data_IF_917324102388
#
_entry.id   IF_917324102388
#
_cell.length_a   1.000
_cell.length_b   1.000
_cell.length_c   1.000
_cell.angle_alpha   90.00
_cell.angle_beta   90.00
_cell.angle_gamma   90.00
#
_symmetry.space_group_name_H-M   'P 1'
#
loop_
_entity.id
_entity.type
_entity.pdbx_description
1 polymer ?
#
# COMPACT_ATOMS: atom_id res chain seq x y z
N UNK A 1 -3.42 -1.18 -6.81
CA UNK A 1 -2.39 -0.79 -6.09
C UNK A 1 -2.94 -1.07 -4.23
N UNK A 2 -3.54 -0.85 -4.04
CA UNK A 2 -4.52 -0.63 -2.71
C UNK A 2 -4.51 -2.83 -2.66
N UNK A 3 -5.08 -3.44 -3.51
CA UNK A 3 -5.65 -4.85 -2.96
C UNK A 3 -4.06 -6.08 -3.44
N UNK A 4 -3.14 -5.52 -3.89
CA UNK A 4 -1.91 -5.96 -4.28
C UNK A 4 -1.17 -6.53 -2.95
N UNK A 5 -0.81 -7.77 -2.81
CA UNK A 5 -0.13 -8.36 -1.70
C UNK A 5 1.27 -7.43 -1.75
N UNK A 6 1.65 -7.09 -0.61
CA UNK A 6 2.38 -6.24 -0.24
C UNK A 6 4.15 -7.10 -0.20
N UNK A 7 5.04 -6.46 -0.92
CA UNK A 7 6.18 -7.17 -1.72
C UNK A 7 6.98 -7.70 -0.41
N UNK A 8 7.54 -7.09 1.02
CA UNK A 8 8.01 -7.84 1.65
C UNK A 8 7.15 -8.67 2.73
N UNK A 9 5.54 -8.79 2.19
CA UNK A 9 4.98 -9.52 2.89
C UNK A 9 3.71 -10.18 2.56
N UNK A 10 3.67 -11.03 1.59
CA UNK A 10 2.73 -10.90 0.48
C UNK A 10 1.51 -11.82 1.47
N UNK A 11 1.25 -11.69 2.52
CA UNK A 11 0.00 -12.21 3.19
C UNK A 11 -0.69 -10.77 3.71
N UNK A 12 -0.46 -9.85 3.57
CA UNK A 12 -1.04 -9.03 3.59
C UNK A 12 -1.15 -8.13 2.58
N UNK A 13 -2.56 -6.96 2.50
CA UNK A 13 -2.45 -6.16 1.35
C UNK A 13 -1.90 -4.80 1.67
N UNK A 14 -1.50 -4.31 0.67
CA UNK A 14 -1.40 -2.21 0.57
C UNK A 14 -2.10 -1.77 1.54
N UNK A 15 -3.34 -2.08 1.68
CA UNK A 15 -4.61 -1.56 1.98
C UNK A 15 -4.49 -1.82 3.58
N UNK A 16 -4.18 -3.03 4.52
CA UNK A 16 -4.10 -3.44 5.74
C UNK A 16 -3.09 -2.82 5.75
N UNK A 17 -1.70 -2.96 5.24
CA UNK A 17 -0.64 -1.92 5.77
C UNK A 17 -0.87 -0.47 5.57
N UNK A 18 -1.45 -0.06 5.26
CA UNK A 18 -1.94 1.78 5.68
C UNK A 18 -2.86 1.97 6.75
N UNK A 19 -3.83 0.38 6.98
CA UNK A 19 -4.78 0.85 8.15
C UNK A 19 -3.97 0.55 9.63
N UNK A 20 -3.16 -0.30 9.35
CA UNK A 20 -2.21 -0.60 10.43
C UNK A 20 -1.55 0.44 10.80
N UNK A 21 -0.90 1.19 9.69
CA UNK A 21 0.26 2.62 9.72
C UNK A 21 -0.45 3.89 10.35
N UNK A 22 -1.99 3.41 9.35
CA UNK A 22 -2.56 4.84 10.48
C UNK A 22 -2.66 4.59 11.99
N UNK A 23 -3.36 3.32 12.30
CA UNK A 23 -3.39 2.45 13.88
C UNK A 23 -2.16 3.18 14.17
N UNK A 24 -1.25 2.57 14.38
CA UNK A 24 0.11 2.61 14.66
C UNK A 24 0.54 4.05 14.61
N UNK A 25 0.65 5.25 14.29
CA UNK A 25 0.91 6.67 14.09
C UNK A 25 -0.10 7.61 14.58
N UNK A 26 -1.65 7.40 14.41
CA UNK A 26 -2.66 7.55 15.05
C UNK A 26 -3.08 9.53 14.77
N UNK A 27 -2.81 9.21 12.82
CA UNK A 27 -3.22 10.24 11.73
C UNK A 27 -3.12 9.58 10.85
N UNK A 28 -4.14 10.14 10.03
CA UNK A 28 -4.76 9.62 8.80
C UNK A 28 -3.66 9.97 7.80
N UNK A 29 -3.31 8.68 6.86
CA UNK A 29 -2.32 8.52 6.13
C UNK A 29 -3.01 7.89 4.75
N UNK A 30 -2.98 8.94 3.43
CA UNK A 30 -3.82 8.53 2.41
C UNK A 30 -2.45 8.53 1.38
N UNK A 31 -2.75 7.36 0.31
CA UNK A 31 -1.79 7.46 -0.66
C UNK A 31 -2.74 8.60 -2.09
N UNK A 32 -2.30 9.35 -2.19
CA UNK A 32 -2.92 11.03 -3.03
C UNK A 32 -2.80 10.36 -4.93
N UNK A 33 -1.26 9.83 -5.04
CA UNK A 33 -0.76 9.94 -6.44
C UNK A 33 0.27 8.76 -6.54
N UNK A 34 0.22 7.70 -7.52
CA UNK A 34 0.94 6.52 -7.92
C UNK A 34 0.99 6.84 -9.65
N UNK A 35 2.35 6.34 -10.03
CA UNK A 35 2.51 6.15 -10.74
C UNK A 35 3.14 4.73 -10.86
N UNK A 36 2.59 3.48 -12.48
CA UNK A 36 3.63 2.43 -12.62
C UNK A 36 3.65 2.83 -14.25
N UNK A 37 4.98 2.48 -14.29
CA UNK A 37 5.65 2.52 -15.90
C UNK A 37 5.70 0.61 -15.75
N UNK A 38 5.51 0.33 -16.68
CA UNK A 38 6.22 -0.60 -17.12
C UNK A 38 6.72 -0.47 -18.78
N UNK A 39 7.97 -0.76 -18.87
CA UNK A 39 8.23 -0.57 -20.60
C UNK A 39 7.38 -2.09 -20.73
N UNK A 40 6.98 -2.59 -22.49
CA UNK A 40 6.48 -3.26 -22.80
C UNK A 40 7.02 -4.90 -22.24
N UNK A 41 6.12 -5.99 -22.18
CA UNK A 41 6.32 -7.39 -21.93
C UNK A 41 7.49 -7.82 -21.18
#
# INVERSE_FOLDING_TARGET
LMEQAYVKDMDITIQQLLTDTIAKVGENITIKRFARFRIGE
#
